data_IF_977009702812
#
_entry.id   IF_977009702812
#
_cell.length_a   1.000
_cell.length_b   1.000
_cell.length_c   1.000
_cell.angle_alpha   90.00
_cell.angle_beta   90.00
_cell.angle_gamma   90.00
#
_symmetry.space_group_name_H-M   'P 1'
#
loop_
_entity.id
_entity.type
_entity.pdbx_description
1 polymer ?
#
# COMPACT_ATOMS: atom_id res chain seq x y z
N UNK A 1 -40.43 -27.58 22.81
CA UNK A 1 -39.44 -27.02 23.50
C UNK A 1 -38.78 -26.74 21.66
N UNK A 2 -38.66 -25.68 21.32
CA UNK A 2 -37.69 -25.52 20.20
C UNK A 2 -36.50 -24.69 20.42
N UNK A 3 -35.51 -25.31 20.17
CA UNK A 3 -34.27 -24.43 20.25
C UNK A 3 -33.94 -23.77 19.00
N UNK A 4 -34.06 -22.38 18.67
CA UNK A 4 -33.63 -22.16 17.96
C UNK A 4 -31.92 -21.57 18.09
N UNK A 5 -31.18 -22.66 17.32
CA UNK A 5 -29.75 -22.55 16.88
C UNK A 5 -29.77 -20.79 16.69
N UNK A 6 -29.18 -20.11 17.79
CA UNK A 6 -28.60 -18.64 17.22
C UNK A 6 -27.36 -19.64 16.53
N UNK A 7 -27.69 -18.59 14.62
CA UNK A 7 -26.67 -18.70 13.97
C UNK A 7 -25.92 -17.43 14.16
N UNK A 8 -24.25 -17.81 15.17
CA UNK A 8 -23.83 -16.76 15.05
C UNK A 8 -22.82 -16.34 13.50
N UNK A 9 -23.63 -15.08 13.37
CA UNK A 9 -23.35 -14.60 12.01
C UNK A 9 -22.13 -14.17 12.26
N UNK A 10 -20.80 -14.66 12.21
CA UNK A 10 -19.92 -14.10 11.61
C UNK A 10 -19.78 -13.41 10.69
N UNK A 11 -19.48 -12.24 10.75
CA UNK A 11 -19.49 -10.94 9.44
C UNK A 11 -18.38 -11.74 8.49
N UNK A 12 -18.38 -10.78 7.39
CA UNK A 12 -17.22 -11.36 6.56
C UNK A 12 -16.13 -11.10 6.73
N UNK A 13 -15.20 -12.44 6.76
CA UNK A 13 -13.46 -12.02 7.07
C UNK A 13 -13.38 -10.82 6.89
N UNK A 14 -12.30 -10.41 7.21
CA UNK A 14 -11.59 -9.07 6.85
C UNK A 14 -10.53 -9.40 5.55
N UNK A 15 -10.30 -8.92 4.72
CA UNK A 15 -9.59 -9.06 3.49
C UNK A 15 -8.17 -9.37 3.79
N UNK A 16 -6.96 -10.03 3.35
CA UNK A 16 -5.94 -10.59 3.90
C UNK A 16 -5.15 -10.21 2.42
N UNK A 17 -4.08 -9.80 2.23
CA UNK A 17 -3.03 -9.62 1.03
C UNK A 17 -3.54 -10.84 -0.15
N UNK A 18 -3.22 -12.45 0.74
CA UNK A 18 -3.66 -13.44 -0.51
C UNK A 18 -5.32 -12.86 -1.24
N UNK A 19 -6.07 -13.08 -0.24
CA UNK A 19 -7.36 -12.77 -1.08
C UNK A 19 -7.47 -11.47 -2.04
N UNK A 20 -7.15 -10.50 -1.70
CA UNK A 20 -6.92 -9.84 -2.46
C UNK A 20 -5.94 -9.64 -3.79
N UNK A 21 -5.00 -10.40 -3.70
CA UNK A 21 -4.18 -10.51 -4.91
C UNK A 21 -5.21 -11.93 -5.44
N UNK A 22 -5.24 -12.49 -5.27
CA UNK A 22 -7.05 -13.93 -6.24
C UNK A 22 -7.33 -12.39 -6.86
N UNK A 23 -8.24 -11.67 -6.14
CA UNK A 23 -8.99 -10.86 -6.36
C UNK A 23 -8.68 -9.61 -7.98
N UNK A 24 -7.51 -9.51 -7.84
CA UNK A 24 -6.70 -8.84 -8.84
C UNK A 24 -6.65 -9.29 -9.91
N UNK A 25 -6.27 -10.82 -9.98
CA UNK A 25 -5.82 -11.83 -10.82
C UNK A 25 -7.50 -11.95 -11.64
N UNK A 26 -8.28 -12.45 -11.06
CA UNK A 26 -9.99 -12.73 -11.82
C UNK A 26 -10.22 -11.85 -12.28
N UNK A 27 -10.54 -10.16 -11.70
CA UNK A 27 -10.49 -9.12 -12.37
C UNK A 27 -9.56 -8.80 -13.36
N UNK A 28 -8.60 -8.98 -13.66
CA UNK A 28 -7.50 -8.86 -14.50
C UNK A 28 -8.05 -10.12 -15.79
N UNK A 29 -8.09 -11.25 -15.31
CA UNK A 29 -8.86 -12.13 -16.51
C UNK A 29 -9.74 -12.22 -17.36
N UNK A 30 -10.91 -11.46 -16.67
CA UNK A 30 -12.20 -11.95 -16.90
C UNK A 30 -12.39 -10.42 -18.16
N UNK A 31 -11.57 -9.45 -17.90
CA UNK A 31 -11.04 -8.70 -18.91
C UNK A 31 -10.31 -8.52 -20.16
N UNK A 32 -9.85 -9.84 -19.49
CA UNK A 32 -8.67 -10.04 -21.13
C UNK A 32 -7.39 -9.00 -20.93
N UNK A 33 -7.30 -8.30 -19.53
CA UNK A 33 -5.90 -7.12 -19.31
C UNK A 33 -4.73 -7.92 -19.37
N UNK A 34 -4.26 -8.99 -18.66
CA UNK A 34 -3.36 -9.66 -18.50
C UNK A 34 -2.24 -9.09 -19.61
N UNK A 35 -1.95 -9.43 -21.04
CA UNK A 35 -1.47 -8.73 -21.54
C UNK A 35 -0.78 -7.60 -21.66
N UNK A 36 -1.20 -6.66 -21.26
CA UNK A 36 -1.26 -5.08 -20.74
C UNK A 36 -0.35 -4.86 -19.50
N UNK A 37 -0.52 -6.04 -18.29
CA UNK A 37 0.03 -6.11 -16.94
C UNK A 37 1.85 -6.70 -17.07
N UNK A 38 2.43 -5.60 -17.90
CA UNK A 38 3.93 -6.10 -17.90
C UNK A 38 4.97 -5.27 -16.73
N UNK A 39 6.18 -5.89 -16.05
CA UNK A 39 6.33 -5.38 -15.05
C UNK A 39 6.59 -3.54 -15.63
N UNK A 40 6.91 -3.08 -16.98
CA UNK A 40 7.01 -2.02 -16.99
C UNK A 40 6.02 -0.93 -16.97
N UNK A 41 4.79 -1.55 -17.31
CA UNK A 41 3.66 -0.87 -17.43
C UNK A 41 3.03 -0.82 -16.18
N UNK A 42 2.88 -1.48 -15.17
CA UNK A 42 2.61 -1.76 -14.05
C UNK A 42 3.99 -0.85 -12.87
N UNK A 43 4.53 -0.70 -13.00
CA UNK A 43 5.81 0.09 -12.43
C UNK A 43 5.16 1.90 -13.11
N UNK A 44 4.87 2.03 -14.62
CA UNK A 44 4.55 3.47 -14.61
C UNK A 44 3.19 3.63 -13.93
N UNK A 45 2.08 2.72 -14.35
CA UNK A 45 0.88 3.09 -13.67
C UNK A 45 1.14 3.06 -12.18
N UNK A 46 1.92 2.66 -10.94
CA UNK A 46 2.23 2.66 -9.68
C UNK A 46 2.60 4.29 -10.03
N UNK A 47 3.62 4.72 -10.48
CA UNK A 47 3.97 6.26 -10.67
C UNK A 47 2.89 6.94 -10.54
N UNK A 48 2.01 6.92 -11.80
CA UNK A 48 1.18 7.76 -12.13
C UNK A 48 0.01 7.85 -10.93
N UNK A 49 -0.26 6.77 -10.26
CA UNK A 49 -1.27 6.80 -8.62
C UNK A 49 -0.64 7.36 -7.92
N UNK A 50 0.75 6.87 -7.56
CA UNK A 50 1.66 8.26 -6.53
C UNK A 50 1.44 9.33 -6.66
N UNK A 51 1.99 9.96 -7.75
CA UNK A 51 1.30 11.49 -8.84
C UNK A 51 0.06 11.85 -8.03
N UNK A 52 -1.32 10.91 -8.32
CA UNK A 52 -2.40 11.51 -8.38
C UNK A 52 -2.89 11.43 -6.64
N UNK A 53 -2.01 10.64 -6.17
CA UNK A 53 -2.18 10.65 -4.75
C UNK A 53 -1.02 12.46 -3.83
N UNK A 54 -0.52 12.58 -4.66
CA UNK A 54 0.22 13.63 -4.29
C UNK A 54 -0.26 14.94 -4.45
N UNK A 55 -1.27 15.38 -5.95
CA UNK A 55 -1.88 15.80 -6.42
C UNK A 55 -2.96 16.63 -5.02
N UNK A 56 -3.51 15.64 -4.40
CA UNK A 56 -4.66 15.90 -3.46
C UNK A 56 -4.12 16.76 -2.45
N UNK A 57 -2.42 16.66 -1.97
CA UNK A 57 -2.05 17.23 -0.98
C UNK A 57 -0.75 18.78 -1.68
N UNK A 58 -0.74 18.68 -2.37
CA UNK A 58 0.63 19.84 -3.51
C UNK A 58 0.29 21.08 -2.82
N UNK A 59 -0.87 21.56 -2.91
CA UNK A 59 -1.73 23.01 -2.40
C UNK A 59 -1.70 23.54 -1.12
N UNK A 60 -2.18 22.30 -0.22
CA UNK A 60 -2.30 22.29 1.19
C UNK A 60 -1.02 22.59 1.99
N UNK A 61 -1.09 23.44 3.30
CA UNK A 61 -0.39 23.60 4.10
C UNK A 61 0.09 22.77 4.99
N UNK A 62 0.47 22.22 5.67
CA UNK A 62 1.25 21.51 6.58
C UNK A 62 0.04 20.85 7.70
N UNK A 63 -1.15 21.85 8.09
CA UNK A 63 -2.28 22.06 9.04
C UNK A 63 -3.34 21.44 8.28
N UNK A 64 -3.53 21.79 6.86
CA UNK A 64 -4.93 21.16 6.28
C UNK A 64 -4.06 19.96 5.67
N UNK A 65 -3.13 19.22 5.70
CA UNK A 65 -2.61 18.36 5.10
C UNK A 65 -2.88 16.89 6.38
N UNK A 66 -2.83 17.54 7.99
CA UNK A 66 -3.14 16.69 8.54
C UNK A 66 -4.81 16.42 8.87
N UNK A 67 -5.36 17.32 8.53
CA UNK A 67 -6.83 17.38 8.41
C UNK A 67 -7.38 17.17 7.31
N UNK A 68 -6.75 16.02 6.43
CA UNK A 68 -7.00 16.12 5.15
C UNK A 68 -8.35 15.15 5.22
N UNK A 69 -8.44 13.86 5.78
CA UNK A 69 -9.34 13.38 6.15
C UNK A 69 -10.91 14.12 6.69
N UNK A 70 -10.65 14.76 7.45
CA UNK A 70 -12.04 16.32 7.92
C UNK A 70 -12.80 15.87 6.64
N UNK A 71 -12.00 16.50 5.68
CA UNK A 71 -12.78 16.70 4.43
C UNK A 71 -13.69 15.60 3.78
N UNK A 72 -14.53 15.29 3.37
CA UNK A 72 -15.45 13.45 3.04
C UNK A 72 -14.78 13.96 1.50
N UNK A 73 -14.68 14.82 0.71
CA UNK A 73 -14.33 14.69 -0.49
C UNK A 73 -12.72 14.60 -0.60
N UNK A 74 -12.11 15.11 0.11
CA UNK A 74 -10.61 14.53 -0.04
C UNK A 74 -10.47 13.48 0.79
N UNK A 75 -10.86 12.90 1.90
CA UNK A 75 -10.88 11.40 2.18
C UNK A 75 -11.04 10.36 1.35
N UNK A 76 -12.33 10.75 0.80
CA UNK A 76 -12.88 10.21 -0.69
C UNK A 76 -11.53 9.60 -1.36
N UNK A 77 -10.71 10.50 -1.79
CA UNK A 77 -9.93 10.70 -3.01
C UNK A 77 -8.66 9.94 -2.35
N UNK A 78 -8.21 10.30 -1.13
CA UNK A 78 -7.10 9.75 -0.33
C UNK A 78 -6.86 8.04 -0.40
N UNK A 79 -8.47 7.85 0.20
CA UNK A 79 -8.69 5.65 0.30
C UNK A 79 -8.40 5.33 -1.46
N UNK A 80 -9.36 6.47 -2.41
CA UNK A 80 -9.00 5.83 -3.36
C UNK A 80 -7.53 5.47 -4.11
N UNK A 81 -7.02 6.53 -4.01
CA UNK A 81 -5.18 6.78 -4.34
C UNK A 81 -4.79 5.86 -3.80
N UNK A 82 -4.97 5.18 -2.16
CA UNK A 82 -3.88 4.83 -1.55
C UNK A 82 -4.58 2.79 -1.86
N UNK A 83 -5.92 2.78 -2.01
CA UNK A 83 -5.92 1.82 -2.85
C UNK A 83 -5.74 1.46 -4.47
N UNK A 84 -5.32 2.63 -5.52
CA UNK A 84 -4.88 2.03 -6.83
C UNK A 84 -3.62 2.27 -6.76
N UNK A 85 -2.85 2.92 -5.81
CA UNK A 85 -0.79 2.89 -5.44
C UNK A 85 -0.93 1.26 -4.90
N UNK A 86 -1.55 0.90 -3.90
CA UNK A 86 -1.29 -0.57 -3.48
C UNK A 86 -1.66 -1.79 -4.43
N UNK A 87 -2.60 -1.58 -5.53
CA UNK A 87 -3.16 -2.78 -6.18
C UNK A 87 -1.70 -2.76 -7.37
N UNK A 88 -1.78 -1.60 -7.98
CA UNK A 88 -0.65 -1.61 -8.88
C UNK A 88 0.37 -1.73 -8.02
N UNK A 89 1.10 -1.87 -7.11
CA UNK A 89 2.37 -3.01 -6.40
C UNK A 89 2.27 -3.81 -6.25
N UNK A 90 0.85 -4.18 -5.59
CA UNK A 90 0.57 -5.81 -5.61
C UNK A 90 0.84 -6.42 -7.20
N UNK A 91 0.13 -6.27 -8.09
CA UNK A 91 0.21 -6.53 -9.32
C UNK A 91 1.43 -6.90 -9.34
N UNK A 92 2.30 -5.59 -9.73
CA UNK A 92 3.65 -5.23 -9.77
C UNK A 92 4.77 -6.76 -9.27
N UNK A 93 4.48 -6.79 -7.75
CA UNK A 93 5.04 -7.81 -7.18
C UNK A 93 4.60 -9.18 -7.96
N UNK A 94 4.03 -9.48 -8.36
CA UNK A 94 3.15 -10.62 -8.49
C UNK A 94 4.10 -11.07 -10.02
N UNK A 95 3.88 -9.84 -10.86
CA UNK A 95 4.89 -10.28 -12.33
C UNK A 95 6.05 -10.64 -12.44
N UNK A 96 6.88 -9.71 -11.04
CA UNK A 96 8.26 -10.13 -11.21
C UNK A 96 8.69 -11.40 -9.65
N UNK A 97 7.89 -11.97 -9.84
CA UNK A 97 7.78 -12.59 -8.37
C UNK A 97 8.37 -12.04 -7.01
N UNK A 98 8.30 -11.55 -6.73
CA UNK A 98 8.37 -10.82 -5.22
C UNK A 98 7.66 -10.51 -3.91
N UNK A 99 7.81 -11.11 -3.05
CA UNK A 99 6.64 -11.06 -2.01
C UNK A 99 7.05 -9.83 -1.19
N UNK A 100 6.09 -8.95 -1.33
CA UNK A 100 6.02 -7.67 -0.76
C UNK A 100 6.43 -7.42 0.84
N UNK A 101 5.82 -8.07 1.03
CA UNK A 101 6.09 -8.52 3.36
C UNK A 101 7.27 -9.34 3.39
N UNK A 102 7.70 -9.91 2.66
CA UNK A 102 9.60 -10.67 2.54
C UNK A 102 10.05 -9.42 2.52
N UNK A 103 9.98 -8.88 1.08
CA UNK A 103 10.98 -7.62 1.01
C UNK A 103 10.65 -6.61 2.00
N UNK A 104 9.60 -6.10 1.94
CA UNK A 104 9.76 -4.99 3.26
C UNK A 104 10.23 -5.36 5.04
N UNK A 105 10.27 -6.75 5.02
CA UNK A 105 10.95 -7.07 6.10
C UNK A 105 12.16 -6.65 6.53
N UNK A 106 12.66 -7.36 5.23
CA UNK A 106 14.02 -7.85 4.98
C UNK A 106 15.07 -6.20 4.96
N UNK A 107 13.77 -5.32 4.39
CA UNK A 107 14.45 -3.81 4.18
C UNK A 107 14.50 -3.21 5.39
N UNK A 108 13.56 -3.33 6.40
CA UNK A 108 13.60 -2.97 7.29
C UNK A 108 14.69 -3.27 8.81
N UNK A 109 15.27 -4.87 8.49
CA UNK A 109 16.47 -5.16 9.15
C UNK A 109 17.50 -4.65 8.48
N UNK A 110 17.73 -4.17 7.26
CA UNK A 110 18.60 -3.22 6.69
C UNK A 110 18.84 -2.35 6.76
N UNK A 111 17.77 -1.43 7.33
CA UNK A 111 17.59 0.21 7.41
C UNK A 111 17.92 0.05 9.11
N UNK A 112 17.37 -1.16 10.07
CA UNK A 112 17.81 -0.70 11.60
C UNK A 112 19.62 -0.43 11.63
N UNK A 113 20.11 -1.64 10.83
CA UNK A 113 21.40 -2.04 10.63
C UNK A 113 22.40 -0.17 9.78
N UNK A 114 22.11 0.01 8.65
CA UNK A 114 21.91 1.39 8.14
C UNK A 114 22.08 2.42 9.21
N UNK A 115 20.99 2.76 10.05
CA UNK A 115 20.55 3.69 10.59
C UNK A 115 20.23 3.70 12.19
N UNK A 116 21.27 3.69 13.11
CA UNK A 116 21.19 2.97 13.95
C UNK A 116 20.93 3.90 15.08
N UNK A 117 19.76 3.44 16.22
CA UNK A 117 19.30 4.82 16.87
C UNK A 117 20.78 5.15 17.72
N UNK A 118 19.91 6.75 17.88
CA UNK A 118 21.30 7.74 17.96
C UNK A 118 21.59 7.14 19.74
N UNK A 119 22.84 7.32 20.37
CA UNK A 119 23.68 7.12 21.49
C UNK A 119 23.52 5.45 21.92
N UNK A 120 23.25 4.91 20.25
CA UNK A 120 24.14 3.26 20.62
C UNK A 120 25.31 3.34 20.33
N UNK A 121 26.09 1.98 20.44
CA UNK A 121 27.69 2.00 20.17
C UNK A 121 27.50 1.85 18.43
N UNK A 122 26.80 1.83 17.97
CA UNK A 122 27.22 1.66 16.47
C UNK A 122 26.68 2.94 16.29
N UNK A 123 25.85 3.82 16.37
CA UNK A 123 25.67 5.24 15.90
C UNK A 123 26.87 6.21 15.83
N UNK A 124 27.23 6.53 14.56
CA UNK A 124 27.72 7.87 13.70
C UNK A 124 27.19 8.89 13.45
N UNK A 125 27.46 9.93 14.31
CA UNK A 125 26.85 11.22 14.06
C UNK A 125 27.04 11.41 12.36
N UNK A 126 25.99 12.17 11.96
CA UNK A 126 26.45 12.37 10.79
C UNK A 126 27.63 13.92 10.57
N UNK A 127 28.61 13.71 9.90
CA UNK A 127 28.68 15.31 9.56
C UNK A 127 28.40 16.31 8.91
N UNK A 128 27.75 17.29 9.85
CA UNK A 128 26.96 18.32 9.23
C UNK A 128 28.44 19.03 7.82
N UNK A 129 27.87 19.06 6.85
CA UNK A 129 29.16 19.97 6.02
C UNK A 129 28.83 21.31 6.01
N UNK A 130 29.54 22.30 6.61
CA UNK A 130 29.14 23.55 5.99
C UNK A 130 29.56 23.81 4.62
#
# INVERSE_FOLDING_TARGET
>A
MNERAEESGAGPAAPTLESLRQRLVDFAAVRKWEPFHTPKNLAAALTVEAGELLEIFQWLTPEQAAAVMSDPQRAHRVRDEVADVLAYLVQFCMAVGVDPLEALAAKIERNEERFPVPGSAAYVKPEVRE
#
